data_IF_921925339608
#
_entry.id   IF_921925339608
#
_cell.length_a   1.000
_cell.length_b   1.000
_cell.length_c   1.000
_cell.angle_alpha   90.00
_cell.angle_beta   90.00
_cell.angle_gamma   90.00
#
_symmetry.space_group_name_H-M   'P 1'
#
loop_
_entity.id
_entity.type
_entity.pdbx_description
1 polymer ?
#
# COMPACT_ATOMS: atom_id res chain seq x y z
N UNK A 1 -56.28 28.20 59.11
CA UNK A 1 -55.78 26.64 58.65
C UNK A 1 -55.81 26.11 60.29
N UNK A 2 -56.58 25.14 60.56
CA UNK A 2 -56.63 23.68 61.91
C UNK A 2 -55.54 23.10 61.45
N UNK A 3 -54.55 22.91 62.80
CA UNK A 3 -53.29 22.37 63.08
C UNK A 3 -53.80 20.91 62.72
N UNK A 4 -54.61 20.13 62.46
CA UNK A 4 -54.63 18.64 62.00
C UNK A 4 -54.81 18.94 60.00
N UNK A 5 -55.35 19.92 59.58
CA UNK A 5 -55.37 19.74 58.18
C UNK A 5 -54.09 19.80 58.01
N UNK A 6 -52.85 21.03 58.73
CA UNK A 6 -51.56 21.00 57.92
C UNK A 6 -50.64 19.75 58.59
N UNK A 7 -50.84 18.91 59.56
CA UNK A 7 -50.37 17.59 59.31
C UNK A 7 -50.90 16.60 58.67
N UNK A 8 -52.04 16.38 58.23
CA UNK A 8 -52.65 15.86 57.47
C UNK A 8 -51.54 15.84 55.99
N UNK A 9 -51.38 17.64 55.44
CA UNK A 9 -50.98 17.81 54.39
C UNK A 9 -49.30 17.29 54.59
N UNK A 10 -48.71 17.50 55.54
CA UNK A 10 -47.21 17.07 55.77
C UNK A 10 -47.48 15.61 55.47
N UNK A 11 -47.95 14.98 56.08
CA UNK A 11 -48.11 13.12 55.90
C UNK A 11 -48.56 12.40 54.33
N UNK A 12 -48.82 13.77 53.51
CA UNK A 12 -49.28 12.99 52.42
C UNK A 12 -48.12 13.62 51.78
N UNK A 13 -47.58 14.78 51.66
CA UNK A 13 -45.97 15.51 50.92
C UNK A 13 -45.23 13.96 51.48
N UNK A 14 -45.15 13.26 52.78
CA UNK A 14 -43.80 12.54 53.09
C UNK A 14 -43.97 11.22 51.93
N UNK A 15 -45.55 10.84 51.87
CA UNK A 15 -45.97 9.83 51.24
C UNK A 15 -45.70 9.46 50.20
N UNK A 16 -45.41 11.16 49.15
CA UNK A 16 -45.91 11.07 47.85
C UNK A 16 -43.91 11.23 47.70
N UNK A 17 -43.14 11.84 48.75
CA UNK A 17 -41.68 11.93 48.64
C UNK A 17 -41.25 10.77 48.60
N UNK A 18 -41.39 9.64 49.72
CA UNK A 18 -41.49 8.35 49.48
C UNK A 18 -41.52 7.53 48.56
N UNK A 19 -42.49 7.78 47.98
CA UNK A 19 -43.08 7.08 46.54
C UNK A 19 -42.03 7.24 45.48
N UNK A 20 -41.65 8.65 45.38
CA UNK A 20 -40.72 9.42 44.36
C UNK A 20 -39.14 8.82 44.96
N UNK A 21 -38.64 8.83 45.44
CA UNK A 21 -37.48 7.87 46.15
C UNK A 21 -37.24 6.83 45.92
N UNK A 22 -38.63 5.91 45.90
CA UNK A 22 -38.53 4.53 45.51
C UNK A 22 -38.67 4.04 44.15
N UNK A 23 -39.51 5.09 43.29
CA UNK A 23 -39.09 5.51 41.82
C UNK A 23 -37.95 5.79 41.37
N UNK A 24 -37.48 6.65 41.78
CA UNK A 24 -35.73 7.21 41.94
C UNK A 24 -34.36 6.06 41.99
N UNK A 25 -34.82 5.11 42.98
CA UNK A 25 -34.49 4.18 43.40
C UNK A 25 -34.22 2.80 42.16
N UNK A 26 -35.18 2.89 42.19
CA UNK A 26 -35.64 1.88 41.17
C UNK A 26 -35.17 1.86 39.38
N UNK A 27 -35.38 2.59 39.01
CA UNK A 27 -34.81 3.44 38.05
C UNK A 27 -32.95 3.70 38.01
N UNK A 28 -32.52 3.89 39.08
CA UNK A 28 -31.29 4.06 39.05
C UNK A 28 -30.17 2.71 39.21
N UNK A 29 -30.98 1.69 40.09
CA UNK A 29 -30.55 0.52 39.57
C UNK A 29 -31.12 -0.09 38.15
N UNK A 30 -32.04 -0.05 37.78
CA UNK A 30 -32.65 -0.20 36.32
C UNK A 30 -31.15 0.12 35.06
N UNK A 31 -31.03 1.71 34.93
CA UNK A 31 -29.51 2.23 34.67
C UNK A 31 -28.28 1.57 34.86
N UNK A 32 -28.67 1.46 35.99
CA UNK A 32 -26.77 0.83 36.35
C UNK A 32 -26.62 -0.57 35.49
N UNK A 33 -27.97 -1.82 35.83
CA UNK A 33 -27.99 -2.96 35.08
C UNK A 33 -27.93 -2.59 33.44
N UNK A 34 -28.38 -1.50 32.89
CA UNK A 34 -28.26 -1.16 31.28
C UNK A 34 -27.05 -0.74 31.18
N UNK A 35 -26.25 -0.18 32.12
CA UNK A 35 -24.64 0.30 31.98
C UNK A 35 -23.86 -0.72 32.24
N UNK A 36 -23.85 -1.71 32.75
CA UNK A 36 -23.57 -2.94 32.87
C UNK A 36 -23.12 -3.98 31.64
N UNK A 37 -24.57 -3.94 31.18
CA UNK A 37 -25.04 -4.77 29.92
C UNK A 37 -23.93 -4.33 28.75
N UNK A 38 -24.36 -2.95 28.51
CA UNK A 38 -23.61 -1.74 27.35
C UNK A 38 -22.01 -2.17 27.48
N UNK A 39 -21.12 -2.07 28.44
CA UNK A 39 -19.79 -2.63 28.91
C UNK A 39 -19.97 -3.79 28.67
N UNK A 40 -20.56 -5.09 29.11
CA UNK A 40 -20.49 -5.98 28.34
C UNK A 40 -20.37 -6.62 26.71
N UNK A 41 -21.37 -5.84 26.47
CA UNK A 41 -21.58 -5.60 24.85
C UNK A 41 -20.53 -4.89 24.01
N UNK A 42 -19.82 -3.82 24.86
CA UNK A 42 -18.71 -3.17 24.03
C UNK A 42 -17.14 -4.48 23.88
N UNK A 43 -16.99 -4.64 25.59
CA UNK A 43 -16.21 -5.92 25.47
C UNK A 43 -16.48 -6.84 24.32
N UNK A 44 -17.16 -7.47 24.73
CA UNK A 44 -17.57 -8.43 23.15
C UNK A 44 -17.35 -7.61 21.68
N UNK A 45 -18.03 -6.85 21.07
CA UNK A 45 -17.45 -6.06 20.22
C UNK A 45 -15.64 -5.99 19.50
N UNK A 46 -15.33 -5.38 20.68
CA UNK A 46 -13.96 -5.59 20.84
C UNK A 46 -13.17 -7.01 20.85
N UNK A 47 -13.51 -7.87 21.16
CA UNK A 47 -13.01 -9.06 21.11
C UNK A 47 -13.49 -9.72 19.54
N UNK A 48 -14.90 -9.51 19.09
CA UNK A 48 -14.94 -9.84 17.56
C UNK A 48 -14.13 -9.37 16.70
N UNK A 49 -14.15 -7.60 16.89
CA UNK A 49 -12.99 -7.11 16.24
C UNK A 49 -11.37 -7.15 16.11
N UNK A 50 -11.01 -7.79 17.14
CA UNK A 50 -9.16 -8.28 16.93
C UNK A 50 -9.62 -9.87 16.49
N UNK A 51 -10.79 -10.47 16.91
CA UNK A 51 -10.82 -12.28 16.34
C UNK A 51 -10.74 -11.81 14.82
N UNK A 52 -11.43 -10.77 14.02
CA UNK A 52 -11.79 -10.44 12.67
C UNK A 52 -10.05 -10.06 12.20
N UNK A 53 -9.52 -9.33 12.82
CA UNK A 53 -8.34 -8.58 12.32
C UNK A 53 -7.42 -9.79 12.20
N UNK A 54 -7.69 -10.74 13.51
CA UNK A 54 -6.28 -11.84 13.10
C UNK A 54 -6.76 -13.12 11.97
N UNK A 55 -8.27 -12.80 12.45
CA UNK A 55 -8.71 -14.05 10.74
C UNK A 55 -8.38 -13.70 9.11
N UNK A 56 -8.22 -12.14 9.17
CA UNK A 56 -8.03 -11.72 7.76
C UNK A 56 -6.99 -11.75 7.52
N UNK A 57 -5.72 -11.43 8.78
CA UNK A 57 -4.19 -11.05 8.56
C UNK A 57 -3.86 -13.14 8.52
N UNK A 58 -4.36 -13.93 8.93
CA UNK A 58 -4.14 -15.25 8.26
C UNK A 58 -4.80 -16.01 7.15
N UNK A 59 -6.13 -15.34 6.47
CA UNK A 59 -6.55 -15.66 5.24
C UNK A 59 -5.09 -14.93 4.30
N UNK A 60 -4.92 -13.29 4.76
CA UNK A 60 -3.96 -12.88 3.55
C UNK A 60 -2.96 -13.68 3.48
N UNK A 61 -2.01 -14.01 4.69
CA UNK A 61 -0.68 -14.79 4.63
C UNK A 61 -1.10 -16.22 3.95
N UNK A 62 -2.09 -16.87 4.18
CA UNK A 62 -2.56 -17.94 3.14
C UNK A 62 -2.64 -17.74 1.85
N UNK A 63 -3.21 -16.81 1.38
CA UNK A 63 -3.58 -16.22 0.12
C UNK A 63 -2.21 -16.13 -0.42
N UNK A 64 -0.86 -15.33 0.22
CA UNK A 64 0.49 -14.78 -0.17
C UNK A 64 1.36 -16.39 -0.81
N UNK A 65 1.16 -17.08 0.28
CA UNK A 65 2.14 -18.21 0.26
C UNK A 65 1.97 -19.23 -0.85
N UNK A 66 0.10 -18.99 -1.25
CA UNK A 66 -0.36 -20.02 -2.61
C UNK A 66 -0.10 -19.30 -3.76
N UNK A 67 -0.50 -17.88 -3.50
CA UNK A 67 -0.27 -17.09 -4.65
C UNK A 67 1.70 -17.26 -5.02
N UNK A 68 2.37 -17.34 -3.88
CA UNK A 68 3.82 -17.32 -4.32
C UNK A 68 4.39 -18.64 -5.25
N UNK A 69 3.64 -19.70 -4.63
CA UNK A 69 3.76 -21.13 -5.02
C UNK A 69 3.30 -20.78 -6.17
N UNK A 70 2.14 -20.94 -6.81
CA UNK A 70 1.43 -20.44 -8.21
C UNK A 70 2.23 -20.11 -9.49
N UNK A 71 3.15 -18.47 -8.53
CA UNK A 71 3.72 -17.67 -9.42
C UNK A 71 5.06 -18.34 -9.73
N UNK A 72 5.90 -19.08 -8.65
CA UNK A 72 7.22 -19.30 -8.88
C UNK A 72 6.98 -20.68 -9.92
N UNK A 73 5.88 -21.88 -9.98
CA UNK A 73 5.94 -22.64 -10.54
C UNK A 73 5.51 -22.35 -12.08
N UNK A 74 4.46 -21.49 -12.41
CA UNK A 74 4.16 -20.60 -13.55
C UNK A 74 5.61 -20.30 -14.31
N UNK A 75 6.52 -19.29 -13.24
CA UNK A 75 7.81 -18.81 -13.74
C UNK A 75 9.23 -20.17 -14.17
N UNK A 76 9.13 -21.11 -13.27
CA UNK A 76 9.36 -22.52 -13.67
C UNK A 76 9.38 -23.04 -15.09
N UNK A 77 8.28 -23.22 -14.89
CA UNK A 77 7.71 -23.61 -16.35
C UNK A 77 7.94 -23.05 -17.83
N UNK A 78 7.60 -21.36 -17.12
CA UNK A 78 8.52 -20.43 -18.56
C UNK A 78 9.99 -20.44 -19.11
N UNK A 79 10.49 -20.79 -17.73
CA UNK A 79 12.26 -20.84 -17.68
C UNK A 79 12.61 -22.31 -18.45
N UNK A 80 11.56 -23.12 -18.19
CA UNK A 80 11.80 -24.59 -18.99
C UNK A 80 11.68 -24.86 -20.03
N UNK A 81 10.63 -24.36 -20.58
CA UNK A 81 9.97 -24.68 -21.78
C UNK A 81 10.33 -23.32 -22.70
N UNK A 82 10.34 -22.29 -22.63
CA UNK A 82 11.10 -20.95 -23.64
C UNK A 82 12.66 -21.16 -23.54
N UNK A 83 13.04 -20.40 -24.91
CA UNK A 83 14.66 -19.86 -24.57
C UNK A 83 14.35 -18.77 -24.40
N UNK A 84 15.78 -18.12 -24.53
CA UNK A 84 16.11 -16.73 -23.18
C UNK A 84 15.41 -15.77 -24.03
N UNK A 85 15.48 -16.12 -25.63
CA UNK A 85 14.42 -14.62 -26.99
C UNK A 85 13.10 -14.70 -26.52
N UNK A 86 12.66 -15.93 -26.52
CA UNK A 86 11.54 -15.41 -26.30
C UNK A 86 10.62 -15.34 -25.04
N UNK A 87 11.47 -15.90 -23.92
CA UNK A 87 11.35 -15.43 -22.68
C UNK A 87 11.21 -13.67 -22.45
N UNK A 88 12.31 -12.95 -23.39
CA UNK A 88 12.50 -11.68 -23.16
C UNK A 88 11.37 -11.02 -23.62
N UNK A 89 10.45 -11.54 -24.83
CA UNK A 89 9.69 -10.97 -25.05
C UNK A 89 8.49 -10.87 -24.55
N UNK A 90 8.22 -12.44 -23.23
CA UNK A 90 7.23 -12.41 -22.72
C UNK A 90 7.49 -11.54 -21.36
N UNK A 91 8.94 -11.36 -21.15
CA UNK A 91 9.57 -9.85 -20.13
C UNK A 91 8.83 -9.02 -20.62
N UNK A 92 9.40 -8.41 -22.15
CA UNK A 92 8.63 -7.29 -22.44
C UNK A 92 7.14 -6.96 -22.05
N UNK A 93 6.14 -8.01 -22.54
CA UNK A 93 4.61 -8.39 -21.78
C UNK A 93 4.79 -7.57 -20.56
N UNK A 94 5.33 -7.94 -19.81
CA UNK A 94 5.04 -8.23 -18.19
C UNK A 94 5.45 -6.31 -17.74
N UNK A 95 6.52 -6.00 -18.22
CA UNK A 95 7.47 -4.57 -18.33
C UNK A 95 6.64 -3.88 -18.28
N UNK A 96 6.64 -2.45 -17.35
CA UNK A 96 5.76 -1.04 -17.75
C UNK A 96 6.00 -0.64 -18.56
N UNK A 97 7.44 -1.11 -19.80
CA UNK A 97 8.24 -0.71 -20.73
C UNK A 97 7.46 -0.21 -21.98
N UNK A 98 6.49 -0.96 -22.14
CA UNK A 98 5.67 -1.46 -23.62
C UNK A 98 5.32 0.49 -24.08
N UNK A 99 4.83 0.85 -23.35
CA UNK A 99 4.76 2.50 -24.72
C UNK A 99 5.89 3.48 -24.23
N UNK A 100 6.75 2.84 -24.00
CA UNK A 100 8.50 3.73 -24.01
C UNK A 100 8.47 4.10 -25.85
N UNK A 101 7.53 4.61 -26.40
CA UNK A 101 7.88 5.66 -27.40
C UNK A 101 8.67 6.74 -27.03
N UNK A 102 10.04 6.58 -26.91
CA UNK A 102 10.89 7.64 -26.86
C UNK A 102 10.84 8.77 -26.19
N UNK A 103 9.87 9.11 -25.18
CA UNK A 103 9.64 10.36 -24.70
C UNK A 103 8.83 10.75 -23.88
N UNK A 104 9.08 9.36 -22.55
CA UNK A 104 8.65 9.91 -21.57
C UNK A 104 8.98 10.48 -20.11
N UNK A 105 8.62 11.38 -19.77
CA UNK A 105 9.51 12.41 -18.70
C UNK A 105 9.72 11.75 -17.23
N UNK A 106 10.38 11.71 -16.70
CA UNK A 106 10.86 10.99 -15.39
C UNK A 106 9.56 11.15 -14.57
N UNK A 107 8.46 11.79 -14.77
CA UNK A 107 7.13 12.21 -13.93
C UNK A 107 6.51 10.82 -14.38
N UNK A 108 6.87 10.40 -15.74
CA UNK A 108 5.69 9.44 -16.07
C UNK A 108 6.17 8.37 -15.92
N UNK A 109 7.08 7.82 -15.49
CA UNK A 109 8.04 7.10 -15.28
C UNK A 109 7.81 6.68 -13.71
N UNK A 110 7.02 7.49 -12.86
CA UNK A 110 6.95 7.80 -11.45
C UNK A 110 5.59 7.40 -11.64
N UNK A 111 4.74 7.83 -12.10
CA UNK A 111 3.19 7.90 -11.65
C UNK A 111 2.79 6.19 -12.06
N UNK A 112 3.08 5.45 -12.93
CA UNK A 112 3.53 4.23 -13.65
C UNK A 112 3.87 3.29 -12.27
N UNK A 113 5.39 3.63 -12.32
CA UNK A 113 5.90 2.50 -11.19
C UNK A 113 4.97 2.22 -10.18
N UNK A 114 4.50 3.82 -9.64
CA UNK A 114 4.05 3.05 -8.19
C UNK A 114 2.86 2.31 -7.67
N UNK A 115 2.12 2.18 -9.41
CA UNK A 115 1.16 1.02 -9.34
C UNK A 115 1.53 0.32 -9.84
N UNK A 116 3.03 -0.34 -10.41
CA UNK A 116 3.17 -1.69 -10.52
C UNK A 116 3.94 -2.04 -8.83
N UNK A 117 4.68 -1.84 -8.05
CA UNK A 117 4.71 -1.83 -6.76
C UNK A 117 4.21 -3.02 -6.35
N UNK A 118 2.98 -2.98 -6.08
CA UNK A 118 2.27 -3.57 -5.99
C UNK A 118 1.95 -4.93 -6.04
N UNK A 119 2.60 -5.51 -7.54
CA UNK A 119 2.59 -6.40 -8.21
C UNK A 119 3.45 -7.68 -8.27
N UNK A 120 2.85 -9.08 -7.64
CA UNK A 120 3.69 -10.25 -7.17
C UNK A 120 4.72 -10.38 -8.84
N UNK A 121 4.48 -9.69 -9.72
CA UNK A 121 5.44 -10.44 -10.97
C UNK A 121 6.45 -9.50 -11.02
N UNK A 122 6.52 -9.03 -10.23
CA UNK A 122 8.49 -8.47 -10.06
C UNK A 122 8.96 -8.26 -8.73
N UNK A 123 8.14 -8.95 -7.98
CA UNK A 123 8.32 -9.65 -6.55
C UNK A 123 9.56 -11.22 -6.69
N UNK A 124 11.00 -10.89 -6.20
CA UNK A 124 11.80 -11.88 -6.58
C UNK A 124 11.46 -13.08 -5.69
N UNK A 125 10.45 -12.75 -4.57
CA UNK A 125 9.85 -13.75 -3.42
C UNK A 125 8.90 -14.41 -4.12
N UNK A 126 7.96 -13.61 -5.72
CA UNK A 126 6.88 -14.34 -5.94
C UNK A 126 7.88 -15.50 -7.17
N UNK A 127 8.30 -14.59 -7.86
CA UNK A 127 8.72 -15.03 -9.24
C UNK A 127 10.00 -16.08 -9.06
N UNK A 128 10.97 -15.28 -8.01
CA UNK A 128 12.55 -16.62 -7.88
C UNK A 128 13.44 -15.38 -8.37
N UNK A 129 14.36 -16.09 -8.01
CA UNK A 129 15.44 -14.78 -8.01
C UNK A 129 16.32 -15.49 -9.32
N UNK A 130 16.18 -15.94 -10.23
CA UNK A 130 16.65 -16.67 -12.00
C UNK A 130 15.26 -15.59 -12.72
N UNK A 131 14.19 -15.80 -12.66
CA UNK A 131 13.72 -14.64 -13.40
C UNK A 131 13.33 -13.34 -13.15
N UNK A 132 13.57 -12.94 -11.99
CA UNK A 132 13.97 -11.89 -11.36
C UNK A 132 15.00 -11.05 -12.65
N UNK A 133 16.48 -11.62 -11.97
CA UNK A 133 17.16 -11.47 -12.99
C UNK A 133 17.39 -11.03 -13.94
N UNK A 134 16.57 -12.08 -14.88
CA UNK A 134 16.52 -11.84 -16.22
C UNK A 134 15.37 -10.44 -16.74
N UNK A 135 14.17 -10.56 -15.93
CA UNK A 135 13.53 -9.13 -15.73
C UNK A 135 14.17 -7.90 -15.79
N UNK A 136 15.19 -7.98 -14.61
CA UNK A 136 16.18 -6.59 -14.31
C UNK A 136 17.09 -6.45 -15.72
N UNK A 137 17.41 -7.36 -15.79
CA UNK A 137 18.63 -7.31 -17.48
C UNK A 137 17.49 -6.70 -18.56
N UNK A 138 16.33 -6.71 -18.98
CA UNK A 138 15.85 -6.93 -19.96
C UNK A 138 15.11 -5.38 -19.92
N UNK A 139 14.71 -5.15 -18.40
CA UNK A 139 14.29 -4.03 -18.21
C UNK A 139 15.81 -2.84 -18.41
N UNK A 140 16.41 -2.93 -17.71
CA UNK A 140 17.91 -1.93 -18.23
C UNK A 140 18.39 -1.73 -19.49
N UNK A 141 18.75 -2.99 -19.95
CA UNK A 141 18.85 -3.13 -21.80
C UNK A 141 18.19 -2.41 -22.44
N UNK A 142 16.76 -2.18 -22.18
CA UNK A 142 16.15 -1.42 -22.62
C UNK A 142 15.89 -0.17 -22.42
N UNK A 143 16.06 0.24 -21.47
CA UNK A 143 15.66 1.91 -20.55
C UNK A 143 16.00 2.78 -21.48
N UNK A 144 15.41 3.59 -22.04
CA UNK A 144 16.32 5.06 -22.27
C UNK A 144 15.84 6.06 -21.49
N UNK A 145 16.86 6.46 -21.22
CA UNK A 145 16.54 8.09 -19.95
C UNK A 145 16.45 9.19 -20.78
N UNK A 146 15.72 9.84 -20.72
CA UNK A 146 15.39 11.27 -20.94
C UNK A 146 15.43 12.32 -19.91
N UNK A 147 16.54 12.64 -19.51
CA UNK A 147 16.58 13.47 -18.18
C UNK A 147 16.42 14.92 -18.39
N UNK A 148 15.20 15.52 -18.29
CA UNK A 148 14.59 16.68 -18.62
C UNK A 148 14.68 17.87 -17.30
N UNK A 149 15.99 18.39 -17.46
CA UNK A 149 16.23 19.65 -15.64
C UNK A 149 17.21 19.57 -15.07
N UNK A 150 17.72 19.33 -13.79
CA UNK A 150 18.71 19.88 -12.94
C UNK A 150 19.31 18.12 -12.58
N UNK A 151 20.62 17.92 -12.71
CA UNK A 151 21.12 16.47 -11.86
C UNK A 151 20.39 16.06 -10.68
N UNK A 152 19.78 16.87 -10.21
CA UNK A 152 18.92 16.13 -8.73
C UNK A 152 17.84 15.07 -9.40
N UNK A 153 17.33 15.34 -10.88
CA UNK A 153 16.45 14.22 -11.39
C UNK A 153 16.77 12.86 -11.16
N UNK A 154 18.24 12.66 -11.69
CA UNK A 154 18.58 11.28 -11.75
C UNK A 154 18.33 10.74 -10.40
N UNK A 155 18.71 11.51 -9.19
CA UNK A 155 18.51 11.09 -7.63
C UNK A 155 17.17 10.67 -7.59
N UNK A 156 16.37 11.48 -7.94
CA UNK A 156 14.69 11.19 -7.85
C UNK A 156 14.40 9.84 -8.68
N UNK A 157 15.07 9.67 -9.90
CA UNK A 157 14.43 8.82 -10.62
C UNK A 157 15.57 7.28 -10.13
N UNK A 158 16.24 7.23 -9.46
CA UNK A 158 16.81 6.11 -8.45
C UNK A 158 16.39 5.71 -7.39
N UNK A 159 15.63 6.72 -6.64
CA UNK A 159 14.79 6.37 -5.47
C UNK A 159 13.34 5.98 -5.94
N UNK A 160 12.86 6.09 -6.90
CA UNK A 160 11.80 5.66 -7.71
C UNK A 160 11.64 4.15 -8.42
N UNK A 161 13.12 3.65 -8.74
CA UNK A 161 12.97 2.78 -9.32
C UNK A 161 12.35 1.72 -9.35
N UNK A 162 11.69 0.69 -10.20
CA UNK A 162 10.43 -0.49 -9.65
C UNK A 162 11.30 -1.50 -8.97
N UNK A 163 12.61 -1.54 -9.28
CA UNK A 163 13.84 -2.77 -8.99
C UNK A 163 14.14 -2.51 -7.33
N UNK A 164 14.47 -1.46 -7.53
CA UNK A 164 15.10 -0.28 -5.97
C UNK A 164 16.72 0.02 -6.80
N UNK A 165 16.82 0.86 -5.79
CA UNK A 165 18.50 1.46 -5.63
C UNK A 165 19.73 0.67 -6.03
N UNK A 166 19.47 -0.92 -5.52
CA UNK A 166 20.34 -1.56 -5.82
C UNK A 166 20.52 -2.46 -6.76
N UNK A 167 19.54 -2.25 -7.57
CA UNK A 167 19.52 -3.37 -8.49
C UNK A 167 19.98 -2.78 -9.57
N UNK A 168 20.02 -1.27 -9.98
CA UNK A 168 20.05 -0.52 -10.89
C UNK A 168 21.81 -1.05 -11.41
N UNK A 169 22.05 -1.87 -12.43
CA UNK A 169 23.30 -1.96 -12.56
C UNK A 169 24.07 -0.89 -13.69
N UNK A 170 25.06 -0.45 -13.91
CA UNK A 170 25.29 0.92 -14.23
C UNK A 170 25.51 0.24 -15.88
N UNK A 171 26.25 -0.90 -15.68
CA UNK A 171 26.89 -1.61 -16.84
C UNK A 171 25.48 -1.94 -17.73
N UNK A 172 24.44 -2.41 -17.41
CA UNK A 172 23.23 -2.82 -18.12
C UNK A 172 22.70 -1.35 -18.63
N UNK A 173 22.57 -0.50 -17.72
CA UNK A 173 21.88 1.22 -18.79
C UNK A 173 22.46 1.19 -20.19
N UNK A 174 21.82 1.12 -20.89
CA UNK A 174 21.96 1.07 -22.74
C UNK A 174 22.25 2.28 -22.99
N UNK A 175 21.42 3.63 -22.07
CA UNK A 175 21.24 5.07 -22.97
C UNK A 175 20.61 5.91 -21.86
N UNK A 176 21.82 6.87 -21.73
CA UNK A 176 20.92 7.76 -21.04
C UNK A 176 21.06 9.49 -21.35
N UNK A 177 20.36 10.04 -22.02
CA UNK A 177 20.30 11.43 -22.97
C UNK A 177 19.86 12.77 -21.86
N UNK A 178 20.90 12.89 -21.53
CA UNK A 178 20.70 14.31 -20.75
C UNK A 178 19.90 15.25 -21.93
N UNK A 179 19.25 16.09 -21.62
CA UNK A 179 18.71 17.11 -21.99
C UNK A 179 18.70 18.55 -20.95
N UNK A 180 19.96 19.05 -21.25
CA UNK A 180 19.96 20.87 -20.70
C UNK A 180 19.50 22.03 -21.32
N UNK A 181 19.06 22.79 -20.22
CA UNK A 181 18.25 23.90 -21.40
C UNK A 181 19.32 24.90 -21.23
N UNK A 182 20.20 25.09 -21.82
CA UNK A 182 21.26 26.02 -22.56
C UNK A 182 20.53 27.44 -21.90
N UNK A 183 20.85 28.34 -21.15
CA UNK A 183 20.18 29.82 -21.11
C UNK A 183 20.61 30.36 -22.21
N UNK A 184 21.95 30.02 -22.42
CA UNK A 184 22.37 31.37 -23.53
C UNK A 184 21.87 30.81 -24.69
N UNK A 185 21.29 29.77 -25.39
CA UNK A 185 20.61 29.52 -26.60
C UNK A 185 18.77 29.54 -26.86
N UNK A 186 18.45 29.58 -25.86
CA UNK A 186 16.56 29.73 -25.78
C UNK A 186 16.25 27.78 -26.20
N UNK A 187 17.34 26.61 -26.18
CA UNK A 187 17.10 25.71 -26.96
C UNK A 187 17.68 24.51 -26.01
N UNK A 188 17.18 23.24 -26.27
CA UNK A 188 17.27 22.31 -25.97
C UNK A 188 18.34 21.45 -26.90
N UNK A 189 19.70 21.38 -26.20
CA UNK A 189 20.58 20.04 -26.57
C UNK A 189 20.79 18.50 -25.85
N UNK A 190 20.92 17.78 -26.73
CA UNK A 190 20.72 16.56 -26.17
C UNK A 190 22.66 16.22 -26.05
N UNK A 191 23.26 15.72 -25.33
CA UNK A 191 23.79 15.00 -24.81
C UNK A 191 23.92 13.87 -24.16
N UNK A 192 24.96 12.92 -25.21
CA UNK A 192 24.72 11.31 -25.21
C UNK A 192 25.70 11.04 -24.16
N UNK A 193 25.77 10.96 -23.00
CA UNK A 193 26.90 10.38 -21.96
C UNK A 193 27.09 8.54 -22.66
N UNK A 194 28.02 8.59 -23.41
CA UNK A 194 28.65 7.18 -22.96
C UNK A 194 29.45 7.13 -21.58
N UNK A 195 28.81 6.87 -20.65
CA UNK A 195 29.24 6.47 -19.43
C UNK A 195 30.16 5.25 -19.64
N UNK A 196 31.10 5.00 -19.38
CA UNK A 196 32.21 4.11 -19.34
C UNK A 196 31.80 3.82 -17.69
N UNK A 197 31.21 3.49 -17.16
CA UNK A 197 31.72 2.86 -15.48
C UNK A 197 32.02 1.85 -14.93
N UNK A 198 33.34 2.07 -14.70
CA UNK A 198 34.33 1.14 -14.18
C UNK A 198 33.67 0.76 -12.93
#
# INVERSE_FOLDING_TARGET
MDLESQKVQVELALREHDKWNNTMDFSTREMNRMLAAIEKIKLQQLGFRRHRISCEANVQHQLSIYAKALCLELCNQVHAYFPREIRDLVYYALLPIHSLDSRLSISDVQSRVQSFKVIHRLNPDFIGKRLFVELVEVYYKRLILKIVGPSSTWGTFRLRDPFGPRTAPGKLINRIVFLIRSEELGAWKAFPENMGLS
#
